data_IF_940066041450
#
_entry.id   IF_940066041450
#
_cell.length_a   1.000
_cell.length_b   1.000
_cell.length_c   1.000
_cell.angle_alpha   90.00
_cell.angle_beta   90.00
_cell.angle_gamma   90.00
#
_symmetry.space_group_name_H-M   'P 1'
#
loop_
_entity.id
_entity.type
_entity.pdbx_description
1 polymer ?
#
# COMPACT_ATOMS: atom_id res chain seq x y z
N UNK A 1 -11.10 -17.89 -6.04
CA UNK A 1 -9.97 -17.96 -7.06
C UNK A 1 -9.07 -18.69 -7.35
N UNK A 2 -9.25 -20.15 -8.15
CA UNK A 2 -8.31 -21.14 -8.00
C UNK A 2 -7.60 -21.14 -9.27
N UNK A 3 -7.31 -19.37 -9.41
CA UNK A 3 -6.18 -19.49 -11.32
C UNK A 3 -5.19 -20.57 -11.01
N UNK A 4 -4.88 -21.23 -11.71
CA UNK A 4 -4.12 -22.99 -11.66
C UNK A 4 -2.73 -22.06 -12.17
N UNK A 5 -3.24 -21.07 -13.11
CA UNK A 5 -2.02 -20.86 -14.23
C UNK A 5 -0.49 -20.31 -13.77
N UNK A 6 -0.80 -19.54 -12.36
CA UNK A 6 0.69 -19.79 -11.80
C UNK A 6 0.61 -20.28 -9.99
N UNK A 7 0.23 -21.61 -10.12
CA UNK A 7 0.03 -22.52 -9.20
C UNK A 7 1.58 -23.12 -8.95
N UNK A 8 2.07 -23.50 -9.47
CA UNK A 8 3.20 -24.50 -9.90
C UNK A 8 4.52 -23.63 -9.30
N UNK A 9 4.49 -21.99 -10.10
CA UNK A 9 5.63 -20.96 -9.84
C UNK A 9 5.35 -20.45 -7.99
N UNK A 10 4.24 -19.89 -7.86
CA UNK A 10 3.58 -19.81 -6.30
C UNK A 10 4.28 -20.65 -5.18
N UNK A 11 4.13 -21.95 -5.26
CA UNK A 11 4.15 -23.39 -4.38
C UNK A 11 5.62 -22.85 -4.89
N UNK A 12 6.66 -22.87 -6.01
CA UNK A 12 8.16 -23.08 -5.84
C UNK A 12 8.76 -21.40 -5.34
N UNK A 13 8.46 -20.84 -5.60
CA UNK A 13 8.46 -19.58 -4.73
C UNK A 13 8.55 -19.31 -3.18
N UNK A 14 7.16 -20.03 -2.50
CA UNK A 14 6.90 -19.66 -1.50
C UNK A 14 7.71 -21.33 -0.36
N UNK A 15 7.97 -22.18 -1.49
CA UNK A 15 9.22 -23.47 -0.83
C UNK A 15 10.74 -22.63 -0.63
N UNK A 16 11.05 -21.82 -1.76
CA UNK A 16 12.18 -21.11 -1.56
C UNK A 16 12.47 -20.32 -0.84
N UNK A 17 11.01 -19.41 -0.14
CA UNK A 17 11.08 -17.82 0.56
C UNK A 17 11.02 -19.23 2.28
N UNK A 18 10.72 -20.35 2.25
CA UNK A 18 10.58 -21.45 3.56
C UNK A 18 12.15 -21.69 3.52
N UNK A 19 13.08 -22.18 3.02
CA UNK A 19 14.54 -22.48 2.44
C UNK A 19 15.47 -21.35 3.25
N UNK A 20 14.90 -19.92 2.64
CA UNK A 20 15.99 -18.93 3.10
C UNK A 20 15.35 -18.59 4.29
N UNK A 21 14.51 -18.53 4.78
CA UNK A 21 13.83 -18.33 6.40
C UNK A 21 14.72 -19.29 7.26
N UNK A 22 14.77 -20.72 6.75
CA UNK A 22 15.08 -21.54 7.72
C UNK A 22 16.71 -21.71 7.45
N UNK A 23 17.49 -21.00 6.28
CA UNK A 23 18.61 -21.03 6.06
C UNK A 23 19.57 -19.90 7.54
N UNK A 24 18.70 -19.12 7.34
CA UNK A 24 18.81 -17.72 8.87
C UNK A 24 19.46 -17.11 8.31
N UNK A 25 20.62 -15.68 9.03
CA UNK A 25 20.85 -14.72 8.49
C UNK A 25 20.07 -13.77 8.03
N UNK A 26 20.92 -12.45 7.86
CA UNK A 26 19.55 -11.24 7.15
C UNK A 26 18.78 -11.73 6.03
N UNK A 27 17.47 -11.54 6.17
CA UNK A 27 16.58 -11.97 5.69
C UNK A 27 15.19 -10.45 5.19
N UNK A 28 15.75 -9.57 5.84
CA UNK A 28 15.29 -8.35 5.31
C UNK A 28 14.81 -7.84 3.51
N UNK A 29 16.14 -8.01 3.38
CA UNK A 29 16.03 -8.03 1.53
C UNK A 29 14.90 -8.76 0.74
N UNK A 30 14.73 -9.67 0.92
CA UNK A 30 13.52 -10.61 0.64
C UNK A 30 12.05 -9.38 0.28
N UNK A 31 12.05 -8.29 1.27
CA UNK A 31 10.77 -7.21 1.10
C UNK A 31 11.35 -6.32 -0.10
N UNK A 32 12.25 -5.94 -0.58
CA UNK A 32 12.46 -5.05 -1.61
C UNK A 32 13.16 -6.05 -2.66
N UNK A 33 13.07 -7.16 -2.81
CA UNK A 33 13.17 -8.26 -3.87
C UNK A 33 11.78 -8.46 -4.33
N UNK A 34 10.94 -9.21 -3.73
CA UNK A 34 10.21 -9.62 -3.53
C UNK A 34 8.98 -7.83 -4.09
N UNK A 35 8.59 -7.23 -3.70
CA UNK A 35 8.26 -5.78 -4.31
C UNK A 35 8.83 -5.28 -5.47
N UNK A 36 9.84 -5.92 -6.18
CA UNK A 36 10.56 -5.45 -7.44
C UNK A 36 9.94 -6.27 -7.96
N UNK A 37 9.28 -6.87 -7.98
CA UNK A 37 8.45 -7.90 -9.34
C UNK A 37 7.34 -7.50 -9.76
N UNK A 38 7.41 -7.00 -10.96
CA UNK A 38 6.21 -7.04 -11.80
C UNK A 38 5.35 -7.70 -12.44
N UNK A 39 3.60 -7.52 -12.39
CA UNK A 39 3.49 -8.75 -13.58
C UNK A 39 3.25 -7.69 -14.93
N UNK A 40 3.81 -8.46 -15.83
CA UNK A 40 3.93 -7.63 -17.09
C UNK A 40 2.37 -7.49 -18.16
N UNK A 41 1.20 -8.11 -17.09
CA UNK A 41 -0.14 -7.53 -17.42
C UNK A 41 -0.76 -6.52 -17.23
N UNK A 42 0.21 -6.01 -16.06
CA UNK A 42 0.08 -4.92 -15.29
C UNK A 42 -0.76 -5.42 -14.00
N UNK A 43 -0.42 -4.75 -12.69
CA UNK A 43 -0.41 -4.85 -11.33
C UNK A 43 -2.26 -4.43 -10.99
N UNK A 44 -3.05 -5.13 -9.85
CA UNK A 44 -4.16 -4.63 -9.72
C UNK A 44 -4.51 -3.97 -8.69
N UNK A 45 -5.87 -3.30 -8.22
CA UNK A 45 -6.34 -2.71 -7.35
C UNK A 45 -6.76 -3.99 -6.30
N UNK A 46 -6.62 -3.42 -5.17
CA UNK A 46 -7.21 -4.66 -3.84
C UNK A 46 -8.25 -3.55 -3.12
N UNK A 47 -8.96 -3.93 -3.01
CA UNK A 47 -10.56 -3.78 -1.81
C UNK A 47 -9.68 -2.66 -1.09
N UNK A 48 -10.58 -1.17 -1.07
CA UNK A 48 -9.68 -0.05 -0.26
C UNK A 48 -8.88 1.03 -1.37
N UNK A 49 -8.87 0.54 -2.86
CA UNK A 49 -7.71 1.50 -3.76
C UNK A 49 -6.64 1.10 -3.66
N UNK A 50 -6.13 0.28 -2.89
CA UNK A 50 -4.32 0.12 -2.88
C UNK A 50 -3.72 -1.00 -3.97
N UNK A 51 -3.06 -0.05 -5.24
CA UNK A 51 -2.79 -1.06 -6.40
C UNK A 51 -1.39 -1.64 -5.63
N UNK A 52 -1.62 -2.77 -6.04
CA UNK A 52 -0.53 -3.94 -5.90
C UNK A 52 0.12 -4.07 -7.22
N UNK A 53 1.62 -3.86 -8.12
CA UNK A 53 2.25 -4.05 -9.04
C UNK A 53 2.17 -5.66 -9.86
N UNK A 54 2.32 -6.54 -8.60
CA UNK A 54 1.69 -8.14 -8.63
C UNK A 54 1.41 -9.05 -7.61
N UNK A 55 1.21 -10.13 -7.51
CA UNK A 55 0.85 -10.76 -6.55
C UNK A 55 2.10 -11.15 -6.05
N UNK A 56 3.34 -11.17 -6.50
CA UNK A 56 4.43 -11.35 -5.91
C UNK A 56 4.67 -10.65 -5.14
N UNK A 57 4.70 -9.27 -5.22
CA UNK A 57 4.59 -8.03 -4.19
C UNK A 57 4.16 -7.95 -3.46
N UNK A 58 2.87 -7.95 -3.90
CA UNK A 58 1.88 -8.76 -2.07
C UNK A 58 2.47 -9.63 -1.41
N UNK A 59 2.67 -10.25 -1.75
CA UNK A 59 3.55 -11.42 -1.10
C UNK A 59 4.38 -10.30 -0.15
N UNK A 60 5.31 -9.68 -0.69
CA UNK A 60 6.45 -9.01 -0.29
C UNK A 60 5.99 -7.71 0.92
N UNK A 61 4.46 -7.59 1.04
CA UNK A 61 3.57 -6.62 1.52
C UNK A 61 3.53 -7.76 2.97
N UNK A 62 3.00 -9.14 3.07
CA UNK A 62 2.75 -9.82 3.83
C UNK A 62 4.22 -9.85 4.64
N UNK A 63 5.44 -10.38 3.87
CA UNK A 63 6.45 -10.58 4.60
C UNK A 63 7.25 -9.12 5.31
N UNK A 64 6.75 -7.94 4.80
CA UNK A 64 7.62 -6.77 5.64
C UNK A 64 6.77 -6.47 6.84
N UNK A 65 5.02 -6.74 6.66
CA UNK A 65 3.97 -6.65 8.13
C UNK A 65 4.64 -7.45 8.71
N UNK A 66 5.23 -9.11 8.65
CA UNK A 66 5.88 -9.92 9.90
C UNK A 66 7.05 -9.31 10.26
N UNK A 67 8.15 -9.26 9.22
CA UNK A 67 9.19 -8.50 9.66
C UNK A 67 8.86 -6.83 10.52
N UNK A 68 8.13 -5.85 10.46
CA UNK A 68 8.21 -4.95 11.26
C UNK A 68 7.30 -5.68 12.41
N UNK A 69 6.61 -6.45 12.43
CA UNK A 69 5.59 -7.09 14.08
C UNK A 69 6.95 -7.76 14.53
N UNK A 70 8.46 -8.46 14.30
CA UNK A 70 8.96 -9.30 14.83
C UNK A 70 10.02 -8.31 15.39
N UNK A 71 10.52 -7.16 14.93
CA UNK A 71 10.97 -5.97 15.45
C UNK A 71 12.53 -6.08 14.09
N UNK A 72 12.79 -6.78 13.05
CA UNK A 72 13.50 -7.23 12.32
C UNK A 72 13.02 -6.02 10.86
N UNK A 73 12.74 -5.19 10.58
CA UNK A 73 12.64 -3.92 10.45
C UNK A 73 11.93 -3.17 11.22
N UNK A 74 12.51 -1.38 10.63
CA UNK A 74 11.95 -0.28 11.22
C UNK A 74 10.72 -0.71 10.52
N UNK A 75 9.16 0.33 11.57
CA UNK A 75 8.96 0.80 10.86
C UNK A 75 9.08 2.34 10.66
N UNK A 76 9.08 2.78 9.65
CA UNK A 76 9.14 4.64 9.60
C UNK A 76 7.61 5.21 9.95
N UNK A 77 7.35 5.64 10.92
CA UNK A 77 6.56 5.92 11.62
C UNK A 77 5.81 7.26 11.02
N UNK A 78 4.52 7.69 10.90
CA UNK A 78 4.39 8.94 11.24
C UNK A 78 4.55 9.93 11.41
N UNK A 79 5.40 10.64 11.01
CA UNK A 79 5.47 11.90 12.38
C UNK A 79 3.99 12.26 12.53
N UNK A 80 4.39 13.33 14.07
CA UNK A 80 2.91 13.69 14.83
C UNK A 80 2.30 15.01 13.71
N UNK A 81 3.15 15.52 13.27
CA UNK A 81 2.62 16.34 12.12
C UNK A 81 1.83 15.68 10.81
N UNK A 82 2.70 14.54 10.32
CA UNK A 82 1.92 13.75 9.33
C UNK A 82 0.45 13.30 9.88
N UNK A 83 0.70 12.99 11.18
CA UNK A 83 -0.35 12.35 11.76
C UNK A 83 -1.61 13.61 12.12
N UNK A 84 -1.39 14.81 12.30
CA UNK A 84 -2.28 15.60 12.34
C UNK A 84 -2.38 16.62 11.13
N UNK A 85 -1.87 16.67 9.83
CA UNK A 85 -2.46 17.33 8.59
C UNK A 85 -3.38 15.73 8.02
N UNK A 86 -3.25 15.07 8.61
CA UNK A 86 -4.09 13.44 7.92
C UNK A 86 -5.38 13.38 8.47
N UNK A 87 -5.44 13.78 9.81
CA UNK A 87 -6.79 13.94 10.65
C UNK A 87 -7.39 15.47 10.19
N UNK A 88 -6.96 16.31 9.97
CA UNK A 88 -7.45 17.53 9.56
C UNK A 88 -7.71 17.71 7.91
N UNK A 89 -6.94 17.26 7.10
CA UNK A 89 -7.52 16.94 5.73
C UNK A 89 -8.81 15.69 5.58
N UNK A 90 -8.72 14.95 6.57
CA UNK A 90 -9.30 13.85 6.53
C UNK A 90 -11.15 14.47 7.04
N UNK A 91 -11.15 15.14 8.27
CA UNK A 91 -12.13 16.26 8.45
C UNK A 91 -12.60 17.28 7.25
N UNK A 92 -11.51 17.63 6.92
CA UNK A 92 -12.14 18.77 6.51
C UNK A 92 -12.73 18.19 4.50
N UNK A 93 -12.07 16.81 4.70
CA UNK A 93 -13.26 16.06 3.01
C UNK A 93 -14.46 15.46 3.72
N UNK A 94 -14.66 15.03 4.98
CA UNK A 94 -15.96 14.27 5.78
C UNK A 94 -16.83 15.67 5.77
N UNK A 95 -16.45 16.80 5.71
CA UNK A 95 -17.25 18.05 5.75
C UNK A 95 -17.94 18.52 4.53
N UNK A 96 -16.91 18.10 3.39
CA UNK A 96 -17.50 18.61 2.28
C UNK A 96 -18.42 17.58 1.56
N UNK A 97 -18.29 16.58 2.12
CA UNK A 97 -18.60 15.05 1.81
C UNK A 97 -20.36 15.36 1.77
N UNK A 98 -20.11 15.69 3.29
CA UNK A 98 -21.61 16.00 4.35
C UNK A 98 -22.77 17.00 3.50
N UNK A 99 -21.75 18.09 2.65
CA UNK A 99 -22.28 18.53 2.06
C UNK A 99 -23.21 18.37 0.43
N UNK A 100 -22.23 16.99 -0.42
CA UNK A 100 -22.47 16.52 -1.64
C UNK A 100 -23.68 15.46 -1.23
N UNK A 101 -24.04 14.87 -0.30
CA UNK A 101 -24.84 13.74 -0.21
C UNK A 101 -24.52 12.58 -1.01
N UNK A 102 -23.06 11.94 -1.05
CA UNK A 102 -22.29 10.75 -1.42
C UNK A 102 -22.49 9.98 0.11
N UNK A 103 -23.34 8.53 -0.28
CA UNK A 103 -23.19 7.38 0.84
C UNK A 103 -22.16 6.54 0.07
N UNK A 104 -21.13 6.46 0.45
CA UNK A 104 -20.35 5.16 0.36
C UNK A 104 -18.93 5.43 1.64
N UNK A 105 -19.05 4.84 2.77
CA UNK A 105 -18.33 4.57 3.68
C UNK A 105 -16.93 4.34 3.57
N UNK A 106 -16.29 4.02 2.50
CA UNK A 106 -14.95 3.39 2.45
C UNK A 106 -14.22 4.20 1.30
N UNK A 107 -14.72 4.57 0.49
CA UNK A 107 -13.88 4.82 -1.10
C UNK A 107 -13.55 6.91 -0.73
N UNK A 108 -12.49 6.61 -1.44
CA UNK A 108 -11.56 8.19 -1.52
C UNK A 108 -12.79 8.39 -2.46
N UNK A 109 -12.57 10.02 -3.34
CA UNK A 109 -13.44 10.61 -3.57
C UNK A 109 -13.47 10.14 -5.46
N UNK A 110 -14.47 10.20 -6.07
CA UNK A 110 -14.42 10.28 -7.37
C UNK A 110 -13.67 10.89 -8.03
N UNK A 111 -12.57 10.82 -8.99
CA UNK A 111 -11.49 11.42 -8.93
C UNK A 111 -10.26 11.26 -8.14
N UNK A 112 -10.12 11.07 -7.77
CA UNK A 112 -8.95 10.87 -6.73
C UNK A 112 -7.98 10.02 -7.27
N UNK A 113 -6.57 10.41 -7.84
CA UNK A 113 -5.51 9.64 -8.31
C UNK A 113 -4.71 8.85 -7.56
N UNK A 114 -3.88 7.98 -8.28
CA UNK A 114 -2.84 6.68 -7.50
C UNK A 114 -1.64 7.99 -6.55
N UNK A 115 -1.42 7.30 -5.64
CA UNK A 115 -0.51 7.73 -4.82
C UNK A 115 0.63 7.33 -4.72
N UNK A 116 1.82 8.22 -4.95
CA UNK A 116 3.20 7.47 -5.91
C UNK A 116 3.84 7.11 -4.50
N UNK A 117 3.61 7.36 -3.49
CA UNK A 117 4.07 7.02 -2.02
C UNK A 117 3.55 5.93 -1.11
N UNK A 118 2.15 5.83 -1.26
CA UNK A 118 1.05 4.27 -0.44
C UNK A 118 0.46 3.80 -1.56
N UNK A 119 0.92 3.68 -2.95
CA UNK A 119 0.39 3.37 -4.31
C UNK A 119 -1.28 2.95 -3.95
N UNK A 120 -2.19 3.95 -3.01
CA UNK A 120 -3.43 4.16 -2.61
C UNK A 120 -4.06 5.38 -3.47
N UNK A 121 -5.10 5.17 -4.56
CA UNK A 121 -5.73 6.20 -5.21
C UNK A 121 -6.56 7.04 -4.46
N UNK A 122 -6.49 7.91 -3.77
CA UNK A 122 -6.24 8.76 -2.33
C UNK A 122 -5.92 10.73 -2.69
N UNK A 123 -5.03 10.61 -3.61
CA UNK A 123 -4.64 12.08 -3.54
C UNK A 123 -5.29 12.80 -4.65
N UNK A 124 -5.76 13.77 -3.91
CA UNK A 124 -6.95 14.47 -4.29
C UNK A 124 -6.40 16.35 -4.25
N UNK A 125 -6.76 17.25 -4.99
CA UNK A 125 -6.21 18.49 -5.12
C UNK A 125 -7.11 19.02 -4.29
N UNK A 126 -6.56 20.12 -2.79
CA UNK A 126 -6.57 20.32 -1.61
C UNK A 126 -6.14 21.88 -1.39
N UNK A 127 -6.65 22.67 -1.63
CA UNK A 127 -5.98 24.13 -0.74
C UNK A 127 -4.58 24.11 -1.99
N UNK A 128 -5.33 24.05 -3.18
CA UNK A 128 -3.98 24.37 -4.35
C UNK A 128 -2.93 23.53 -4.22
N UNK A 129 -3.21 22.23 -3.61
CA UNK A 129 -1.67 21.14 -3.56
C UNK A 129 -2.85 20.08 -3.18
N UNK A 130 -2.09 18.79 -4.24
CA UNK A 130 -2.09 17.43 -4.28
C UNK A 130 -1.73 16.77 -3.10
N UNK A 131 -2.90 16.07 -2.66
CA UNK A 131 -2.74 15.59 -1.07
C UNK A 131 -3.51 14.26 -1.31
N UNK A 132 -2.68 13.09 -0.85
CA UNK A 132 -3.14 11.73 -0.51
C UNK A 132 -3.40 11.72 1.24
N UNK A 133 -5.08 11.54 0.73
CA UNK A 133 -6.23 11.10 2.01
C UNK A 133 -5.45 9.62 2.68
N UNK A 134 -4.54 8.91 2.21
CA UNK A 134 -3.99 7.79 2.79
C UNK A 134 -2.85 7.49 4.04
N UNK A 135 -1.87 8.78 3.24
CA UNK A 135 -0.36 8.73 3.64
C UNK A 135 -0.11 10.14 4.12
N UNK A 136 -0.85 11.11 3.76
CA UNK A 136 -0.67 12.46 3.79
C UNK A 136 0.40 12.86 3.11
N UNK A 137 1.28 12.60 2.32
CA UNK A 137 1.76 12.82 0.90
C UNK A 137 1.37 13.90 0.27
N UNK A 138 2.11 14.89 0.45
CA UNK A 138 2.04 16.29 -0.35
C UNK A 138 2.96 16.74 -1.19
N UNK A 139 2.59 17.08 -2.45
CA UNK A 139 3.84 17.50 -3.27
C UNK A 139 4.42 19.01 -2.94
N UNK A 140 3.30 19.87 -1.94
CA UNK A 140 3.77 21.09 -1.69
C UNK A 140 4.77 20.95 0.18
N UNK A 141 4.93 19.68 0.48
CA UNK A 141 5.55 20.05 1.89
C UNK A 141 5.18 18.82 2.34
#
# INVERSE_FOLDING_TARGET
SKNMDHFQWIVALTRIISAVFRKGGDVTFLVEELHSVFDPQGGYFKPGGVYKPSLVAEIGDAIETHLKMIGLLREEELTDVQKQVMAEKRQQYESRQQQAGGEDSANYPEGAVLCAKCSTKAVILMDGCMTCLSCGDSKCG
#
